data_IF_070788843985
#
_entry.id   IF_070788843985
#
_cell.length_a   1.000
_cell.length_b   1.000
_cell.length_c   1.000
_cell.angle_alpha   90.00
_cell.angle_beta   90.00
_cell.angle_gamma   90.00
#
_symmetry.space_group_name_H-M   'P 1'
#
loop_
_entity.id
_entity.type
_entity.pdbx_description
1 polymer ?
#
# COMPACT_ATOMS: atom_id res chain seq x y z
N UNK A 1 -27.29 21.40 -8.61
CA UNK A 1 -27.05 20.57 -8.36
C UNK A 1 -26.55 19.79 -7.19
N UNK A 2 -26.78 18.39 -6.50
CA UNK A 2 -26.33 18.04 -4.92
C UNK A 2 -25.70 17.02 -5.55
N UNK A 3 -25.15 16.66 -7.03
CA UNK A 3 -24.21 15.61 -7.17
C UNK A 3 -23.22 15.62 -8.32
N UNK A 4 -22.28 15.56 -8.37
CA UNK A 4 -21.13 15.36 -9.53
C UNK A 4 -19.68 15.50 -8.61
N UNK A 5 -18.49 15.00 -9.86
CA UNK A 5 -17.50 15.20 -9.29
C UNK A 5 -16.64 16.37 -8.92
N UNK A 6 -15.83 16.17 -8.34
CA UNK A 6 -15.13 17.49 -7.64
C UNK A 6 -14.91 18.64 -8.90
N UNK A 7 -14.78 18.48 -9.77
CA UNK A 7 -14.57 19.69 -11.17
C UNK A 7 -15.83 19.58 -11.34
N UNK A 8 -16.56 18.95 -11.90
CA UNK A 8 -18.23 19.46 -12.40
C UNK A 8 -18.69 20.09 -11.40
N UNK A 9 -18.49 20.10 -10.28
CA UNK A 9 -19.35 21.32 -9.24
C UNK A 9 -18.67 22.70 -8.99
N UNK A 10 -17.22 22.28 -9.13
CA UNK A 10 -16.55 23.86 -9.04
C UNK A 10 -16.92 24.95 -10.52
N UNK A 11 -16.75 24.13 -11.81
CA UNK A 11 -17.29 24.63 -13.08
C UNK A 11 -19.02 24.88 -12.70
N UNK A 12 -19.76 24.48 -12.42
CA UNK A 12 -21.32 24.54 -11.72
C UNK A 12 -21.29 25.94 -10.84
N UNK A 13 -20.35 25.96 -9.45
CA UNK A 13 -20.29 27.16 -9.04
C UNK A 13 -19.96 28.58 -9.96
N UNK A 14 -19.06 28.14 -10.59
CA UNK A 14 -18.66 29.53 -11.42
C UNK A 14 -19.79 29.65 -11.79
N UNK A 15 -20.43 28.91 -12.99
CA UNK A 15 -21.54 29.55 -13.99
C UNK A 15 -22.23 29.94 -12.94
N UNK A 16 -22.76 29.51 -12.01
CA UNK A 16 -23.89 29.54 -10.71
C UNK A 16 -23.78 31.41 -10.39
N UNK A 17 -22.37 31.63 -10.47
CA UNK A 17 -21.45 33.13 -10.20
C UNK A 17 -22.09 34.00 -11.37
N UNK A 18 -21.50 33.28 -12.12
CA UNK A 18 -22.13 34.16 -13.67
C UNK A 18 -23.11 34.74 -13.80
N UNK A 19 -24.39 33.70 -13.78
CA UNK A 19 -25.47 33.70 -13.78
C UNK A 19 -25.93 34.45 -12.30
N UNK A 20 -25.42 35.17 -11.62
CA UNK A 20 -25.85 35.98 -10.31
C UNK A 20 -26.30 35.47 -9.42
N UNK A 21 -26.60 33.95 -9.20
CA UNK A 21 -26.88 33.51 -7.73
C UNK A 21 -26.42 33.73 -6.57
N UNK A 22 -27.37 34.59 -5.94
CA UNK A 22 -26.83 35.43 -4.77
C UNK A 22 -25.70 34.08 -3.75
N UNK A 23 -25.78 32.90 -3.37
CA UNK A 23 -24.73 32.35 -2.85
C UNK A 23 -24.88 30.89 -3.74
N UNK A 24 -23.60 30.93 -3.82
CA UNK A 24 -22.78 29.63 -3.79
C UNK A 24 -21.89 28.56 -3.01
N UNK A 25 -22.11 27.53 -2.52
CA UNK A 25 -21.17 26.43 -2.09
C UNK A 25 -20.57 25.58 -2.43
N UNK A 26 -20.06 24.97 -2.61
CA UNK A 26 -19.47 24.13 -2.92
C UNK A 26 -18.80 23.15 -1.12
N UNK A 27 -19.65 21.58 -1.62
CA UNK A 27 -19.32 20.96 -0.22
C UNK A 27 -18.92 19.58 0.01
N UNK A 28 -18.26 18.59 0.25
CA UNK A 28 -17.71 17.45 0.41
C UNK A 28 -19.08 16.56 0.90
N UNK A 29 -18.68 15.12 0.45
CA UNK A 29 -19.30 14.19 1.65
C UNK A 29 -19.05 14.04 2.57
N UNK A 30 -20.03 14.17 3.99
CA UNK A 30 -19.87 14.59 5.24
C UNK A 30 -19.97 16.07 6.09
N UNK A 31 -19.90 16.74 5.30
CA UNK A 31 -20.06 18.36 5.32
C UNK A 31 -21.62 18.35 5.84
N UNK A 32 -21.66 19.37 6.99
CA UNK A 32 -23.51 19.74 7.27
C UNK A 32 -23.12 21.10 7.16
N UNK A 33 -23.84 21.42 6.36
CA UNK A 33 -24.62 22.64 6.01
C UNK A 33 -25.62 23.48 6.72
N UNK A 34 -26.00 24.52 6.92
CA UNK A 34 -26.66 25.03 7.47
C UNK A 34 -27.32 26.68 6.43
N UNK A 35 -28.33 26.12 6.20
CA UNK A 35 -29.14 26.91 4.82
C UNK A 35 -29.96 27.94 5.77
N UNK A 36 -30.67 27.37 6.84
CA UNK A 36 -31.43 28.45 7.41
C UNK A 36 -31.60 28.37 8.97
N UNK A 37 -31.57 29.16 9.80
CA UNK A 37 -31.88 31.04 9.31
C UNK A 37 -30.34 31.50 9.50
N UNK A 38 -29.89 31.74 8.46
CA UNK A 38 -28.45 32.18 8.05
C UNK A 38 -28.80 33.70 6.86
N UNK A 39 -27.97 34.03 6.85
CA UNK A 39 -27.50 35.09 5.20
C UNK A 39 -27.16 34.78 4.55
N UNK A 40 -26.36 33.47 4.29
CA UNK A 40 -25.58 32.65 3.78
C UNK A 40 -25.22 30.88 3.91
N UNK A 41 -25.36 30.48 3.19
CA UNK A 41 -25.03 29.09 3.34
C UNK A 41 -23.44 28.88 4.25
N UNK A 42 -23.23 28.24 4.72
CA UNK A 42 -22.12 27.45 5.15
C UNK A 42 -21.82 26.54 6.07
N UNK A 43 -20.66 25.49 6.11
CA UNK A 43 -20.36 24.74 6.46
C UNK A 43 -20.52 24.93 8.07
N UNK A 44 -21.48 24.03 9.14
CA UNK A 44 -21.03 24.04 9.96
C UNK A 44 -20.18 23.16 10.95
N UNK A 45 -20.19 22.30 10.69
CA UNK A 45 -19.80 20.43 11.05
C UNK A 45 -19.56 19.74 9.61
N UNK A 46 -18.85 18.53 10.57
CA UNK A 46 -18.39 17.37 9.75
C UNK A 46 -19.00 15.91 10.35
N UNK A 47 -19.64 15.09 9.33
CA UNK A 47 -20.12 13.82 9.78
C UNK A 47 -18.97 12.63 8.93
N UNK A 48 -18.91 11.89 9.86
CA UNK A 48 -17.61 10.96 8.95
C UNK A 48 -18.30 10.20 8.09
N UNK A 49 -17.40 10.39 6.99
CA UNK A 49 -17.59 10.04 5.60
C UNK A 49 -16.73 8.87 5.21
N UNK A 50 -17.00 8.26 4.16
CA UNK A 50 -16.21 7.43 3.67
C UNK A 50 -16.72 6.27 2.67
N UNK A 51 -15.94 5.10 1.87
CA UNK A 51 -16.50 4.08 2.08
C UNK A 51 -16.64 2.73 2.73
N UNK A 52 -17.58 2.21 3.05
CA UNK A 52 -16.97 0.72 3.94
C UNK A 52 -17.24 -0.30 2.45
N UNK A 53 -15.86 -1.16 2.55
CA UNK A 53 -16.37 -2.58 1.86
C UNK A 53 -17.29 -3.73 2.72
N UNK A 54 -17.77 -4.67 2.44
CA UNK A 54 -18.30 -5.61 3.46
C UNK A 54 -17.50 -6.93 2.66
N UNK A 55 -16.40 -7.06 3.58
CA UNK A 55 -15.44 -8.40 3.70
C UNK A 55 -16.19 -9.73 3.91
N UNK A 56 -16.60 -10.39 3.27
CA UNK A 56 -17.45 -11.44 3.71
C UNK A 56 -18.36 -10.76 4.87
N UNK A 57 -18.60 -10.93 6.09
CA UNK A 57 -19.88 -10.57 6.89
C UNK A 57 -19.26 -9.57 7.44
N UNK A 58 -17.97 -8.50 7.55
CA UNK A 58 -17.44 -7.34 7.75
C UNK A 58 -17.74 -6.33 7.16
N UNK A 59 -18.10 -5.28 7.84
CA UNK A 59 -17.59 -4.26 7.31
C UNK A 59 -16.24 -3.46 7.53
N UNK A 60 -15.76 -3.09 6.71
CA UNK A 60 -14.39 -2.73 6.76
C UNK A 60 -13.91 -1.33 5.74
N UNK A 61 -13.32 -0.39 6.31
CA UNK A 61 -13.34 0.92 6.23
C UNK A 61 -12.35 0.59 4.77
N UNK A 62 -12.09 1.73 3.70
CA UNK A 62 -11.69 1.58 2.53
C UNK A 62 -9.96 1.63 2.95
N UNK A 63 -10.26 2.78 3.82
CA UNK A 63 -8.59 3.35 4.32
C UNK A 63 -7.93 1.94 5.41
N UNK A 64 -8.62 1.31 5.65
CA UNK A 64 -7.67 0.20 6.74
C UNK A 64 -6.40 -0.19 6.23
N UNK A 65 -6.15 -1.31 7.15
CA UNK A 65 -4.96 -1.69 6.48
C UNK A 65 -5.00 -3.02 5.45
N UNK A 66 -5.99 -3.86 5.55
CA UNK A 66 -6.10 -4.93 5.00
C UNK A 66 -6.23 -4.53 3.43
N UNK A 67 -7.75 -4.04 3.26
CA UNK A 67 -7.98 -3.00 2.16
C UNK A 67 -6.27 -2.71 1.68
N UNK A 68 -5.53 -1.76 2.31
CA UNK A 68 -4.42 -1.19 1.72
C UNK A 68 -3.52 -2.26 1.13
N UNK A 69 -3.11 -3.20 1.81
CA UNK A 69 -2.19 -4.61 1.96
C UNK A 69 -2.52 -5.55 0.17
N UNK A 70 -3.91 -5.69 0.66
CA UNK A 70 -4.83 -6.35 -0.97
C UNK A 70 -4.60 -5.47 -2.15
N UNK A 71 -4.91 -3.90 -1.95
CA UNK A 71 -4.39 -3.32 -3.10
C UNK A 71 -3.16 -3.47 -3.47
N UNK A 72 -2.13 -3.63 -2.74
CA UNK A 72 -0.89 -3.24 -2.58
C UNK A 72 0.01 -4.78 -3.55
N UNK A 73 -0.59 -5.87 -2.73
CA UNK A 73 -0.59 -6.89 -3.54
C UNK A 73 -1.45 -7.31 -4.86
N UNK A 74 -2.43 -7.17 -4.91
CA UNK A 74 -3.28 -7.27 -6.46
C UNK A 74 -2.59 -6.53 -7.64
N UNK A 75 -1.59 -4.87 -7.60
CA UNK A 75 -1.13 -4.42 -8.05
C UNK A 75 0.40 -4.94 -8.29
N UNK A 76 0.84 -5.27 -7.36
CA UNK A 76 2.38 -5.27 -7.49
C UNK A 76 2.58 -6.81 -7.03
N UNK A 77 2.02 -7.41 -6.95
CA UNK A 77 2.74 -9.00 -6.55
C UNK A 77 3.03 -9.35 -5.04
N UNK A 78 3.36 -10.20 -4.67
CA UNK A 78 3.72 -10.66 -3.42
C UNK A 78 5.10 -11.37 -3.22
N UNK A 79 5.90 -11.55 -3.00
CA UNK A 79 7.03 -11.84 -2.46
C UNK A 79 7.73 -12.11 -0.69
N UNK A 80 8.22 -13.32 -0.85
CA UNK A 80 8.36 -14.08 0.18
C UNK A 80 9.98 -14.80 0.30
N UNK A 81 10.48 -13.98 1.69
CA UNK A 81 11.83 -14.69 1.64
C UNK A 81 12.09 -14.97 2.94
N UNK A 82 11.98 -16.92 2.61
CA UNK A 82 12.36 -17.74 4.16
C UNK A 82 13.59 -17.74 4.64
N UNK A 83 14.26 -17.20 5.78
CA UNK A 83 15.94 -17.65 6.21
C UNK A 83 15.74 -18.83 7.32
N UNK A 84 16.66 -19.54 7.20
CA UNK A 84 16.72 -20.73 7.97
C UNK A 84 18.25 -20.39 8.95
N UNK A 85 18.09 -19.87 10.05
CA UNK A 85 19.44 -19.50 10.90
C UNK A 85 19.52 -21.01 11.44
N UNK A 86 20.63 -21.71 12.20
CA UNK A 86 21.08 -22.52 12.87
C UNK A 86 21.16 -22.09 13.91
N UNK A 87 21.62 -23.04 14.90
CA UNK A 87 21.95 -22.28 16.86
C UNK A 87 23.22 -21.63 17.04
N UNK A 88 24.09 -21.64 15.57
CA UNK A 88 25.41 -21.19 15.79
C UNK A 88 25.34 -19.96 15.44
N UNK A 89 23.76 -18.95 14.59
CA UNK A 89 23.54 -17.87 14.55
C UNK A 89 23.86 -17.91 12.50
N UNK A 90 24.47 -18.88 11.93
CA UNK A 90 25.06 -18.83 10.62
C UNK A 90 23.58 -19.70 9.70
N UNK A 91 23.40 -18.48 8.82
CA UNK A 91 22.05 -18.93 7.78
C UNK A 91 22.51 -19.29 6.39
N UNK A 92 21.71 -20.32 6.63
CA UNK A 92 21.04 -21.35 5.33
C UNK A 92 20.79 -20.43 4.01
N UNK A 93 20.93 -21.13 2.84
CA UNK A 93 20.41 -20.66 1.57
C UNK A 93 18.91 -20.27 1.62
N UNK A 94 18.67 -18.96 1.82
CA UNK A 94 17.49 -18.47 1.48
C UNK A 94 16.16 -19.44 0.82
N UNK A 95 14.98 -19.28 1.11
CA UNK A 95 13.90 -19.88 0.01
C UNK A 95 13.02 -18.70 -0.23
N UNK A 96 13.03 -18.17 -1.63
CA UNK A 96 12.34 -17.76 -2.27
C UNK A 96 11.15 -17.86 -2.54
N UNK A 97 9.93 -17.27 -2.50
CA UNK A 97 8.72 -17.77 -3.09
C UNK A 97 8.13 -16.54 -3.93
N UNK A 98 7.36 -16.32 -4.81
CA UNK A 98 6.83 -15.13 -5.14
C UNK A 98 4.99 -15.09 -5.91
N UNK A 99 3.95 -14.31 -5.57
CA UNK A 99 2.70 -14.58 -6.71
C UNK A 99 2.45 -13.41 -7.13
N UNK A 100 2.07 -13.36 -8.45
CA UNK A 100 1.45 -12.53 -9.36
C UNK A 100 2.64 -11.04 -9.76
N UNK A 101 3.95 -11.58 -10.01
CA UNK A 101 4.61 -11.02 -10.48
C UNK A 101 5.34 -11.70 -11.58
N UNK A 102 5.49 -10.84 -12.65
CA UNK A 102 5.77 -12.12 -14.05
C UNK A 102 7.03 -12.25 -14.19
N UNK A 103 7.44 -13.30 -13.82
CA UNK A 103 8.96 -13.88 -13.60
C UNK A 103 9.05 -14.56 -14.99
N UNK A 104 8.20 -15.20 -16.25
CA UNK A 104 8.16 -16.01 -17.13
C UNK A 104 8.74 -15.04 -18.13
N UNK A 105 7.81 -13.54 -18.09
CA UNK A 105 8.22 -12.51 -19.20
C UNK A 105 9.47 -11.56 -18.95
N UNK A 106 10.40 -11.73 -17.67
CA UNK A 106 11.07 -11.03 -17.64
C UNK A 106 12.93 -11.89 -18.18
N UNK A 107 12.83 -12.71 -17.55
CA UNK A 107 14.22 -13.44 -17.78
C UNK A 107 14.02 -15.07 -16.84
N UNK A 108 14.68 -15.92 -17.97
CA UNK A 108 14.81 -17.28 -17.20
C UNK A 108 15.61 -17.35 -16.02
N UNK A 109 16.53 -16.34 -16.29
CA UNK A 109 17.65 -15.98 -15.16
C UNK A 109 17.22 -15.25 -13.95
N UNK A 110 16.32 -14.75 -13.76
CA UNK A 110 15.67 -13.64 -12.93
C UNK A 110 15.73 -14.71 -11.85
N UNK A 111 14.95 -15.45 -11.49
CA UNK A 111 14.94 -16.13 -10.12
C UNK A 111 15.93 -16.40 -9.59
N UNK A 112 17.16 -17.27 -10.45
CA UNK A 112 18.40 -17.36 -9.99
C UNK A 112 19.36 -16.16 -9.45
N UNK A 113 19.46 -15.08 -10.50
CA UNK A 113 20.03 -13.64 -9.98
C UNK A 113 19.33 -13.27 -8.56
N UNK A 114 17.94 -13.49 -8.17
CA UNK A 114 17.27 -12.86 -7.25
C UNK A 114 18.06 -13.65 -6.12
N UNK A 115 17.89 -14.89 -6.16
CA UNK A 115 18.37 -16.07 -5.42
C UNK A 115 19.39 -15.68 -4.51
N UNK A 116 20.87 -15.32 -5.83
CA UNK A 116 22.02 -15.10 -5.61
C UNK A 116 22.30 -13.92 -4.61
N UNK A 117 21.55 -12.46 -5.18
CA UNK A 117 22.08 -11.30 -4.62
C UNK A 117 21.17 -11.63 -3.13
N UNK A 118 20.37 -12.34 -2.91
CA UNK A 118 19.84 -12.69 -1.26
C UNK A 118 20.76 -13.63 -0.74
N UNK A 119 20.79 -14.21 -1.21
CA UNK A 119 22.07 -14.96 -0.69
C UNK A 119 23.61 -14.27 -0.50
N UNK A 120 23.85 -13.58 -1.05
CA UNK A 120 24.87 -12.58 -0.67
C UNK A 120 24.56 -11.77 0.22
N UNK A 121 23.22 -11.17 0.08
CA UNK A 121 23.13 -10.64 1.50
C UNK A 121 23.49 -11.43 2.98
N UNK A 122 22.55 -12.61 3.02
CA UNK A 122 22.66 -13.48 3.97
C UNK A 122 23.99 -13.61 4.69
N UNK A 123 25.13 -13.92 3.26
CA UNK A 123 26.30 -14.26 3.79
C UNK A 123 27.08 -13.38 4.83
N UNK A 124 26.50 -11.87 4.41
CA UNK A 124 27.34 -10.85 5.75
C UNK A 124 26.86 -10.64 6.64
N UNK A 125 25.68 -11.60 7.20
CA UNK A 125 24.88 -11.65 9.04
C UNK A 125 25.36 -12.60 9.01
N UNK A 126 25.84 -12.37 10.65
CA UNK A 126 25.54 -13.10 11.62
C UNK A 126 24.70 -12.67 12.45
N UNK A 127 23.37 -13.84 12.79
CA UNK A 127 22.38 -13.32 13.53
C UNK A 127 22.22 -14.53 15.00
N UNK A 128 22.88 -13.96 15.99
CA UNK A 128 22.98 -14.28 17.15
C UNK A 128 22.26 -13.13 18.53
N UNK A 129 21.17 -12.24 17.94
CA UNK A 129 20.69 -11.31 19.12
C UNK A 129 19.47 -11.18 17.93
N UNK A 130 17.97 -10.39 18.70
CA UNK A 130 17.21 -10.42 18.18
C UNK A 130 17.63 -8.96 17.33
N UNK A 131 18.21 -7.68 18.01
CA UNK A 131 18.86 -6.56 17.15
C UNK A 131 19.21 -7.07 15.36
N UNK A 132 20.02 -7.78 15.68
CA UNK A 132 20.84 -8.25 14.55
C UNK A 132 19.79 -9.27 13.35
N UNK A 133 18.95 -9.52 13.92
CA UNK A 133 17.90 -10.57 13.14
C UNK A 133 16.83 -9.26 12.45
N UNK A 134 16.48 -8.39 13.14
CA UNK A 134 15.89 -7.10 12.75
C UNK A 134 16.42 -6.75 11.51
N UNK A 135 17.31 -6.04 11.71
CA UNK A 135 18.28 -5.66 10.99
C UNK A 135 18.92 -6.39 9.18
N UNK A 136 18.83 -7.75 9.69
CA UNK A 136 18.38 -8.67 8.43
C UNK A 136 17.41 -8.44 7.62
N UNK A 137 16.05 -8.45 8.37
CA UNK A 137 14.76 -8.47 7.96
C UNK A 137 14.97 -7.11 7.27
N UNK A 138 15.19 -6.09 7.51
CA UNK A 138 15.10 -4.62 7.03
C UNK A 138 16.03 -4.63 5.39
N UNK A 139 17.20 -5.33 5.93
CA UNK A 139 18.43 -4.97 4.76
C UNK A 139 17.62 -5.89 3.79
N UNK A 140 16.77 -7.28 3.63
CA UNK A 140 16.46 -7.92 2.81
C UNK A 140 15.70 -7.38 2.22
N UNK A 141 14.03 -7.17 2.93
CA UNK A 141 12.81 -6.34 2.77
C UNK A 141 13.73 -5.29 1.29
N UNK A 142 14.43 -4.40 1.79
CA UNK A 142 14.90 -3.21 0.94
C UNK A 142 15.40 -3.71 0.07
N UNK A 143 16.64 -4.68 -0.22
CA UNK A 143 16.94 -5.06 -1.35
C UNK A 143 16.45 -5.87 -2.18
N UNK A 144 15.37 -7.11 -1.64
CA UNK A 144 14.70 -7.56 -2.72
C UNK A 144 13.35 -6.74 -3.33
N UNK A 145 13.13 -5.77 -2.45
CA UNK A 145 11.86 -4.39 -3.47
C UNK A 145 12.88 -3.66 -4.56
N UNK A 146 14.10 -3.53 -4.14
CA UNK A 146 14.84 -2.62 -5.30
C UNK A 146 15.32 -3.22 -6.14
N UNK A 147 15.66 -5.20 -6.16
CA UNK A 147 16.00 -5.91 -7.31
C UNK A 147 14.62 -6.34 -8.01
N UNK A 148 13.93 -6.35 -7.30
CA UNK A 148 12.27 -6.85 -8.06
C UNK A 148 11.86 -5.36 -8.76
N UNK A 149 12.20 -4.18 -7.81
CA UNK A 149 11.80 -3.17 -9.03
C UNK A 149 12.46 -2.81 -10.08
N UNK A 150 13.81 -2.92 -10.34
CA UNK A 150 14.88 -2.38 -11.36
C UNK A 150 14.61 -3.11 -12.49
N UNK A 151 13.83 -4.63 -12.25
CA UNK A 151 13.75 -5.65 -13.45
C UNK A 151 12.00 -5.65 -13.69
N UNK A 152 11.30 -5.35 -12.70
CA UNK A 152 9.44 -5.38 -13.10
C UNK A 152 8.89 -4.04 -12.89
N UNK A 153 9.73 -3.13 -12.81
CA UNK A 153 9.09 -1.68 -12.23
C UNK A 153 7.90 -1.76 -11.56
N UNK A 154 8.09 -3.31 -10.77
CA UNK A 154 6.74 -3.31 -9.44
C UNK A 154 7.36 -3.07 -8.09
N UNK A 155 6.76 -2.97 -6.85
CA UNK A 155 7.15 -2.88 -5.76
C UNK A 155 6.38 -3.75 -4.82
N UNK A 156 6.93 -5.29 -5.07
CA UNK A 156 5.79 -6.20 -4.44
C UNK A 156 5.88 -5.93 -3.18
N UNK A 157 4.87 -6.54 -2.25
CA UNK A 157 4.28 -6.66 -1.14
C UNK A 157 5.46 -7.97 -0.78
N UNK A 158 6.42 -7.41 0.45
CA UNK A 158 7.20 -8.35 0.73
C UNK A 158 7.87 -8.44 2.07
N UNK A 159 7.61 -10.01 2.81
CA UNK A 159 7.74 -10.45 3.53
C UNK A 159 8.75 -11.60 4.04
N UNK A 160 9.70 -10.99 4.82
CA UNK A 160 10.97 -11.82 5.29
C UNK A 160 10.07 -12.30 6.84
N UNK A 161 10.43 -13.56 6.54
CA UNK A 161 10.20 -14.87 7.49
C UNK A 161 11.82 -15.31 7.67
N UNK A 162 11.88 -15.53 9.09
CA UNK A 162 13.09 -16.28 10.05
C UNK A 162 12.72 -17.40 10.78
N UNK A 163 13.43 -18.33 10.46
CA UNK A 163 12.99 -19.88 11.33
C UNK A 163 14.27 -20.28 11.44
N UNK A 164 14.27 -20.35 12.90
CA UNK A 164 15.64 -21.50 13.79
C UNK A 164 15.38 -22.97 13.79
N UNK A 165 16.54 -23.47 13.39
CA UNK A 165 16.61 -25.21 13.00
C UNK A 165 17.03 -25.36 14.54
#
# INVERSE_FOLDING_TARGET
PVHGEHRHMQEQAKFAKEMKVPHTLQVENGDIVRIAPSNSPHIIDKAPSGRMYLDGSIGVREDSSSIKERKNISINGYLEVTVLINNNGKIKKPIISFKGIPTEEISETFIFDLEDEVGNICRTFSVQSKKQEQNLIEALKQNCKKIVKNRTGKKPYTTINISRL
#
